data_IF_978207435652
#
_entry.id   IF_978207435652
#
_cell.length_a   1.000
_cell.length_b   1.000
_cell.length_c   1.000
_cell.angle_alpha   90.00
_cell.angle_beta   90.00
_cell.angle_gamma   90.00
#
_symmetry.space_group_name_H-M   'P 1'
#
loop_
_entity.id
_entity.type
_entity.pdbx_description
1 polymer ?
#
# COMPACT_ATOMS: atom_id res chain seq x y z
N UNK A 1 -4.38 20.06 49.29
CA UNK A 1 -3.65 19.26 48.15
C UNK A 1 -3.15 18.03 48.75
N UNK A 2 -3.22 16.44 48.55
CA UNK A 2 -2.53 15.36 49.03
C UNK A 2 -1.10 15.77 48.43
N UNK A 3 -0.39 15.38 48.84
CA UNK A 3 1.52 14.91 48.37
C UNK A 3 1.31 14.27 46.88
N UNK A 4 0.78 13.36 46.57
CA UNK A 4 0.27 13.21 45.39
C UNK A 4 -0.14 13.77 44.24
N UNK A 5 -0.89 14.88 44.33
CA UNK A 5 -1.05 15.73 43.08
C UNK A 5 -0.06 16.94 43.59
N UNK A 6 0.38 17.07 44.74
CA UNK A 6 1.40 18.39 44.54
C UNK A 6 2.76 17.63 43.62
N UNK A 7 3.24 16.14 43.34
CA UNK A 7 4.54 15.51 42.70
C UNK A 7 3.92 15.58 41.48
N UNK A 8 2.47 15.37 40.40
CA UNK A 8 2.21 15.37 39.75
C UNK A 8 2.33 16.62 39.18
N UNK A 9 2.11 18.04 40.19
CA UNK A 9 1.92 19.16 39.44
C UNK A 9 3.49 19.64 39.06
N UNK A 10 3.98 18.96 40.05
CA UNK A 10 5.97 19.40 39.47
C UNK A 10 5.81 18.91 38.83
N UNK A 11 5.61 17.72 38.54
CA UNK A 11 6.44 16.38 36.99
C UNK A 11 5.31 16.95 36.11
N UNK A 12 4.68 17.57 36.02
CA UNK A 12 4.17 18.19 34.50
C UNK A 12 5.07 19.28 34.41
N UNK A 13 4.93 20.27 35.35
CA UNK A 13 5.42 21.52 35.16
C UNK A 13 7.39 21.76 34.57
N UNK A 14 8.10 20.55 35.16
CA UNK A 14 9.19 20.67 34.83
C UNK A 14 9.01 19.51 33.67
N UNK A 15 7.92 19.61 32.54
CA UNK A 15 7.43 18.98 31.21
C UNK A 15 8.12 17.32 30.98
N UNK A 16 7.43 16.63 31.79
CA UNK A 16 7.76 15.21 32.10
C UNK A 16 6.32 14.54 32.17
N UNK A 17 5.87 13.78 30.77
CA UNK A 17 4.20 13.32 30.52
C UNK A 17 4.43 12.01 31.50
N UNK A 18 3.07 12.39 32.43
CA UNK A 18 2.36 11.28 33.27
C UNK A 18 1.40 10.56 32.65
N UNK A 19 1.60 9.36 32.23
CA UNK A 19 1.00 8.07 31.85
C UNK A 19 0.50 7.01 32.77
N UNK A 20 -0.85 6.87 32.94
CA UNK A 20 -1.24 5.55 33.56
C UNK A 20 -0.77 3.98 33.20
N UNK A 21 -0.41 3.00 34.10
CA UNK A 21 0.26 1.85 33.53
C UNK A 21 -0.78 0.86 32.80
N UNK A 22 -2.34 2.15 32.11
CA UNK A 22 -2.62 1.21 31.32
C UNK A 22 -2.34 1.86 29.91
N UNK A 23 -2.54 3.84 30.05
CA UNK A 23 -1.87 4.31 28.72
C UNK A 23 -0.16 3.79 28.47
N UNK A 24 0.64 2.92 29.56
CA UNK A 24 2.26 2.61 28.87
C UNK A 24 1.85 1.34 28.20
N UNK A 25 0.84 0.11 28.86
CA UNK A 25 0.10 -0.36 27.79
C UNK A 25 0.12 -0.04 25.93
N UNK A 26 -0.72 0.17 26.45
CA UNK A 26 -1.67 0.54 25.33
C UNK A 26 -0.45 1.45 24.38
N UNK A 27 0.49 2.48 24.88
CA UNK A 27 1.73 2.57 23.99
C UNK A 27 3.09 1.48 23.13
N UNK A 28 3.00 0.77 24.70
CA UNK A 28 3.58 -0.48 24.26
C UNK A 28 3.28 -1.26 23.21
N UNK A 29 2.17 -1.82 23.13
CA UNK A 29 1.57 -2.98 22.48
C UNK A 29 1.28 -1.68 21.12
N UNK A 30 1.22 -0.41 21.32
CA UNK A 30 1.50 0.21 19.92
C UNK A 30 2.60 0.37 19.19
N UNK A 31 3.70 0.04 19.57
CA UNK A 31 5.03 0.62 19.81
C UNK A 31 5.82 -0.70 19.28
N UNK A 32 5.36 -1.74 19.91
CA UNK A 32 5.31 -3.80 19.41
C UNK A 32 4.52 -4.00 18.00
N UNK A 33 3.12 -3.21 17.89
CA UNK A 33 2.84 -3.11 16.78
C UNK A 33 3.65 -2.01 15.63
N UNK A 34 4.72 -1.16 15.54
CA UNK A 34 5.52 -0.20 14.69
C UNK A 34 6.46 -1.37 14.52
N UNK A 35 7.30 -2.27 15.18
CA UNK A 35 8.33 -2.79 15.20
C UNK A 35 8.45 -3.46 14.14
N UNK A 36 7.66 -3.74 13.25
CA UNK A 36 6.64 -4.97 12.25
C UNK A 36 6.72 -3.73 11.10
N UNK A 37 6.69 -2.62 11.52
CA UNK A 37 5.69 -1.66 10.15
C UNK A 37 6.30 -0.31 10.16
N UNK A 38 7.64 0.46 10.24
CA UNK A 38 8.13 1.59 9.91
C UNK A 38 8.46 1.59 8.28
N UNK A 39 8.86 0.39 7.49
CA UNK A 39 8.78 0.43 6.43
C UNK A 39 7.40 0.21 5.25
N UNK A 40 7.37 0.87 5.19
CA UNK A 40 5.65 1.86 4.28
C UNK A 40 6.03 2.56 3.52
N UNK A 41 5.30 2.43 2.39
CA UNK A 41 5.00 3.73 1.46
C UNK A 41 4.06 4.19 1.38
N UNK A 42 3.60 5.55 1.84
CA UNK A 42 2.28 5.92 1.81
C UNK A 42 2.09 5.94 0.42
N UNK A 43 0.75 5.62 -0.27
CA UNK A 43 -0.11 5.88 -1.51
C UNK A 43 -0.90 6.74 -1.18
N UNK A 44 -1.04 8.12 -1.49
CA UNK A 44 -2.00 9.23 -1.61
C UNK A 44 -3.47 9.04 -2.30
N UNK A 45 -4.39 9.43 -2.00
CA UNK A 45 -5.42 9.08 -2.70
C UNK A 45 -5.67 9.58 -3.66
N UNK A 46 -4.91 10.30 -4.31
CA UNK A 46 -5.02 11.55 -5.16
C UNK A 46 -4.03 10.44 -6.77
N UNK A 47 -3.56 9.65 -5.75
CA UNK A 47 -2.69 8.47 -7.06
C UNK A 47 -4.18 7.91 -8.14
N UNK A 48 -5.28 8.01 -7.87
CA UNK A 48 -6.26 7.26 -8.40
C UNK A 48 -6.69 7.74 -9.80
N UNK A 49 -6.34 8.91 -10.08
CA UNK A 49 -6.56 9.93 -11.34
C UNK A 49 -5.54 9.21 -12.27
N UNK A 50 -4.39 9.39 -12.05
CA UNK A 50 -3.18 9.47 -12.56
C UNK A 50 -3.07 7.85 -12.66
N UNK A 51 -3.76 6.88 -11.81
CA UNK A 51 -3.02 5.16 -12.46
C UNK A 51 -4.13 5.16 -13.62
N UNK A 52 -4.88 5.89 -13.91
CA UNK A 52 -5.57 5.45 -15.03
C UNK A 52 -5.10 5.66 -16.39
N UNK A 53 -4.20 6.24 -16.40
CA UNK A 53 -3.54 6.60 -17.73
C UNK A 53 -2.07 5.34 -17.79
N UNK A 54 -1.61 4.63 -16.45
CA UNK A 54 -0.79 3.68 -16.74
C UNK A 54 -1.20 2.33 -17.17
N UNK A 55 -0.29 1.51 -17.84
CA UNK A 55 -0.45 0.20 -18.11
C UNK A 55 -0.15 -0.85 -17.14
N UNK A 56 -0.79 -1.55 -17.43
CA UNK A 56 -0.51 -3.04 -15.91
C UNK A 56 0.85 -2.70 -15.97
N UNK A 57 2.01 -3.00 -16.86
CA UNK A 57 2.92 -3.12 -16.95
C UNK A 57 4.04 -2.11 -16.10
N UNK A 58 3.83 -0.63 -16.29
CA UNK A 58 4.13 0.77 -16.29
C UNK A 58 3.41 0.86 -13.92
N UNK A 59 2.55 0.29 -14.27
CA UNK A 59 1.39 0.22 -12.50
C UNK A 59 2.73 -0.86 -11.73
N UNK A 60 2.91 -2.27 -12.23
CA UNK A 60 4.12 -2.74 -11.72
C UNK A 60 5.25 -2.54 -11.64
N UNK A 61 5.85 -1.78 -12.10
CA UNK A 61 6.83 -1.09 -12.17
C UNK A 61 7.17 -0.15 -11.07
N UNK A 62 6.47 0.42 -11.18
CA UNK A 62 5.89 1.49 -9.54
C UNK A 62 5.82 0.86 -9.22
N UNK A 63 4.79 -0.22 -8.53
CA UNK A 63 4.86 -0.58 -7.38
C UNK A 63 5.96 -1.76 -6.87
N UNK A 64 6.84 -2.04 -7.22
CA UNK A 64 7.97 -2.37 -7.29
C UNK A 64 8.87 -1.75 -6.93
N UNK A 65 9.22 -0.24 -7.92
CA UNK A 65 10.12 0.25 -7.05
C UNK A 65 9.56 0.80 -5.32
N UNK A 66 8.38 1.14 -5.29
CA UNK A 66 7.89 1.14 -3.70
C UNK A 66 8.53 0.59 -2.78
N UNK A 67 9.06 -1.05 -3.11
CA UNK A 67 9.86 -1.83 -2.30
C UNK A 67 11.32 -1.51 -2.09
N UNK A 68 11.98 -0.37 -2.81
CA UNK A 68 13.35 -0.02 -2.38
C UNK A 68 13.70 1.43 -0.97
N UNK A 69 12.26 2.03 -1.25
CA UNK A 69 12.51 3.68 -1.00
C UNK A 69 13.13 3.30 0.42
N UNK A 70 13.57 4.70 0.71
CA UNK A 70 14.57 4.88 1.93
C UNK A 70 13.29 5.41 3.07
N UNK A 71 13.45 5.60 4.26
CA UNK A 71 12.43 6.06 5.37
C UNK A 71 13.27 7.31 4.99
N UNK A 72 12.62 8.20 5.57
CA UNK A 72 13.03 10.02 5.16
C UNK A 72 14.12 10.51 4.59
N UNK A 73 13.90 9.58 3.30
CA UNK A 73 14.66 10.31 2.14
C UNK A 73 14.37 10.80 0.81
N UNK A 74 13.27 11.58 0.87
CA UNK A 74 12.51 12.12 0.25
C UNK A 74 12.45 11.11 -1.10
N UNK A 75 11.73 9.86 -0.91
CA UNK A 75 11.39 9.24 -1.80
C UNK A 75 12.61 8.78 -2.42
N UNK A 76 13.59 8.66 -1.92
CA UNK A 76 15.13 7.69 -2.95
C UNK A 76 14.92 6.67 -2.70
N UNK A 77 15.34 6.01 -3.49
CA UNK A 77 15.45 4.38 -3.80
C UNK A 77 16.80 3.94 -3.61
N UNK A 78 16.75 2.77 -2.45
CA UNK A 78 17.91 2.03 -2.37
C UNK A 78 18.09 0.84 -2.60
N UNK A 79 19.09 0.19 -2.97
CA UNK A 79 19.04 -1.38 -3.24
C UNK A 79 20.65 -2.08 -2.31
N UNK A 80 20.28 -2.90 -1.91
CA UNK A 80 21.67 -3.99 -1.48
C UNK A 80 22.63 -4.07 -2.12
N UNK A 81 23.91 -3.82 -2.18
CA UNK A 81 24.86 -4.09 -2.99
C UNK A 81 24.85 -6.03 -2.80
N UNK A 82 25.47 -6.03 -3.97
CA UNK A 82 25.69 -7.71 -3.65
C UNK A 82 26.86 -8.32 -2.21
N UNK A 83 27.31 -7.82 -2.00
CA UNK A 83 27.99 -8.08 -1.11
C UNK A 83 27.43 -8.12 0.39
N UNK A 84 26.13 -7.71 0.33
CA UNK A 84 25.26 -7.45 1.62
C UNK A 84 25.64 -6.36 2.53
N UNK A 85 26.61 -5.77 2.17
CA UNK A 85 27.48 -4.92 3.65
C UNK A 85 27.06 -3.24 3.37
N UNK A 86 26.38 -2.69 2.07
CA UNK A 86 26.18 -1.37 1.94
C UNK A 86 24.53 -1.25 0.91
N UNK A 87 24.15 0.01 1.49
CA UNK A 87 23.17 0.40 0.68
C UNK A 87 23.68 1.07 -0.57
N UNK A 88 22.99 1.13 -1.42
CA UNK A 88 23.30 2.04 -2.94
C UNK A 88 22.64 2.53 -3.38
N UNK A 89 21.96 4.12 -3.68
CA UNK A 89 21.18 4.77 -4.03
C UNK A 89 20.74 4.09 -5.79
N UNK A 90 19.44 4.09 -6.33
CA UNK A 90 19.73 2.96 -6.95
C UNK A 90 19.73 3.92 -8.84
N UNK A 91 20.08 3.55 -9.25
CA UNK A 91 20.36 4.28 -10.94
C UNK A 91 19.18 3.53 -11.80
N UNK A 92 19.56 4.19 -12.56
CA UNK A 92 18.35 3.81 -13.83
C UNK A 92 18.78 2.63 -14.61
N UNK A 93 20.50 2.21 -14.66
CA UNK A 93 20.92 0.77 -14.92
C UNK A 93 20.89 -0.19 -14.25
N UNK A 94 20.81 0.44 -12.37
CA UNK A 94 20.05 -0.83 -11.31
C UNK A 94 18.54 -1.14 -11.69
N UNK A 95 17.86 0.18 -11.66
CA UNK A 95 16.57 -0.41 -11.97
C UNK A 95 16.51 -1.47 -13.34
N UNK A 96 17.05 -0.98 -14.56
CA UNK A 96 16.98 -2.22 -15.53
C UNK A 96 17.26 -3.36 -15.23
N UNK A 97 18.71 -3.96 -14.38
CA UNK A 97 18.85 -4.85 -14.02
C UNK A 97 17.68 -5.98 -12.93
N UNK A 98 17.37 -5.25 -11.88
CA UNK A 98 16.26 -5.37 -11.17
C UNK A 98 14.61 -6.05 -11.63
N UNK A 99 14.93 -5.31 -12.94
CA UNK A 99 12.91 -5.51 -13.51
C UNK A 99 13.32 -7.01 -14.50
N UNK A 100 14.73 -6.90 -14.42
CA UNK A 100 15.27 -8.02 -15.61
C UNK A 100 14.83 -7.31 -17.49
N UNK A 101 15.22 -6.20 -17.53
CA UNK A 101 14.34 -5.79 -18.90
C UNK A 101 16.06 -4.33 -19.49
N UNK A 102 15.56 -4.54 -20.47
CA UNK A 102 16.52 -3.37 -21.36
C UNK A 102 16.53 -2.41 -21.15
N UNK A 103 18.07 -1.82 -20.88
CA UNK A 103 18.31 -0.22 -20.53
C UNK A 103 17.12 0.47 -21.40
N UNK A 104 17.20 0.19 -22.84
CA UNK A 104 15.95 0.87 -23.59
C UNK A 104 14.01 1.02 -22.76
N UNK A 105 13.67 -0.58 -23.18
CA UNK A 105 12.52 -0.76 -22.35
C UNK A 105 12.53 0.33 -21.24
N UNK A 106 13.27 0.16 -19.68
CA UNK A 106 13.14 0.41 -18.80
C UNK A 106 13.52 2.11 -18.96
N UNK A 107 13.88 2.78 -19.90
CA UNK A 107 14.41 4.43 -20.11
C UNK A 107 13.19 4.53 -20.65
N UNK A 108 12.43 3.97 -21.43
CA UNK A 108 10.54 4.25 -21.56
C UNK A 108 9.75 3.93 -20.69
N UNK A 109 9.64 3.05 -19.85
CA UNK A 109 8.78 3.16 -18.93
C UNK A 109 8.86 3.74 -17.72
N UNK A 110 10.09 4.51 -17.55
CA UNK A 110 10.75 5.47 -16.47
C UNK A 110 10.25 6.45 -16.77
N UNK A 111 10.13 6.87 -18.26
CA UNK A 111 9.81 8.18 -19.01
C UNK A 111 8.69 8.64 -18.37
N UNK A 112 7.80 7.46 -18.91
CA UNK A 112 6.03 7.87 -18.53
C UNK A 112 5.91 7.79 -17.41
N UNK A 113 6.46 7.22 -16.24
CA UNK A 113 6.52 7.15 -14.90
C UNK A 113 6.98 9.12 -14.62
N UNK A 114 7.67 9.20 -14.99
CA UNK A 114 8.38 10.77 -14.67
C UNK A 114 7.05 11.79 -15.17
N UNK A 115 6.87 11.25 -16.29
CA UNK A 115 6.00 12.55 -17.49
C UNK A 115 4.93 12.78 -16.50
N UNK A 116 4.22 11.27 -15.53
CA UNK A 116 3.44 11.79 -14.72
C UNK A 116 3.36 11.76 -13.13
N UNK A 117 4.86 12.68 -13.00
CA UNK A 117 5.40 12.85 -11.84
C UNK A 117 5.43 11.86 -10.73
N UNK A 118 5.39 10.87 -10.93
CA UNK A 118 4.93 9.49 -9.75
C UNK A 118 6.30 8.86 -9.53
N UNK A 119 7.72 9.48 -10.59
CA UNK A 119 8.95 9.25 -9.89
C UNK A 119 9.52 10.59 -10.52
N UNK A 120 11.11 10.82 -10.24
CA UNK A 120 12.16 12.03 -10.19
C UNK A 120 13.33 11.09 -10.98
N UNK A 121 13.93 11.63 -11.93
CA UNK A 121 14.90 10.93 -12.40
C UNK A 121 15.90 12.08 -11.85
N UNK A 122 16.95 11.80 -11.53
CA UNK A 122 18.43 13.12 -11.18
C UNK A 122 19.57 12.74 -11.92
N UNK A 123 20.13 13.54 -12.42
CA UNK A 123 21.49 13.71 -12.94
C UNK A 123 22.58 13.81 -11.93
N UNK A 124 23.35 12.66 -11.58
CA UNK A 124 24.63 13.30 -10.84
C UNK A 124 25.97 12.75 -11.40
N UNK A 125 26.47 13.38 -12.24
CA UNK A 125 27.51 12.82 -13.04
C UNK A 125 27.78 12.17 -13.82
N UNK A 126 28.16 11.41 -14.21
CA UNK A 126 27.71 9.52 -14.88
C UNK A 126 26.62 9.38 -15.05
N UNK A 127 26.08 9.55 -13.84
CA UNK A 127 24.57 8.14 -13.09
C UNK A 127 23.29 9.10 -13.04
N UNK A 128 22.62 8.43 -13.32
CA UNK A 128 20.78 9.26 -13.37
C UNK A 128 19.99 8.01 -12.61
N UNK A 129 20.03 8.60 -11.11
CA UNK A 129 19.24 8.69 -10.38
C UNK A 129 17.60 8.29 -9.95
N UNK A 130 17.16 7.51 -9.30
CA UNK A 130 15.72 7.27 -9.59
C UNK A 130 14.82 7.45 -7.91
N UNK A 131 14.33 8.42 -8.14
CA UNK A 131 13.52 8.44 -6.76
C UNK A 131 11.55 8.24 -6.92
N UNK A 132 11.17 8.13 -5.66
CA UNK A 132 9.47 8.05 -6.40
C UNK A 132 9.42 9.77 -6.01
N UNK A 133 8.40 9.88 -7.05
CA UNK A 133 7.66 11.32 -6.93
C UNK A 133 6.65 11.77 -5.47
N UNK A 134 6.86 12.73 -4.81
CA UNK A 134 6.52 13.41 -3.14
C UNK A 134 5.19 13.61 -3.48
N UNK A 135 4.35 13.91 -4.72
CA UNK A 135 3.31 14.00 -5.04
C UNK A 135 2.06 12.70 -4.74
N UNK A 136 2.51 11.75 -4.84
CA UNK A 136 1.84 10.80 -5.03
C UNK A 136 2.55 9.84 -3.89
N UNK A 137 3.37 9.97 -3.31
CA UNK A 137 3.98 9.18 -2.36
C UNK A 137 4.72 9.62 -1.30
N UNK A 138 4.73 9.18 -0.08
CA UNK A 138 6.24 9.22 1.14
C UNK A 138 6.04 8.38 1.54
N UNK A 139 7.55 8.47 2.57
CA UNK A 139 7.91 7.14 3.54
C UNK A 139 8.17 7.62 4.52
N UNK A 140 8.19 8.40 5.03
CA UNK A 140 8.62 8.95 6.80
C UNK A 140 7.62 9.92 7.51
N UNK A 141 7.40 10.83 8.14
CA UNK A 141 6.49 11.32 8.81
C UNK A 141 5.06 12.25 8.21
N UNK A 142 3.77 12.01 8.44
CA UNK A 142 3.05 12.60 7.97
C UNK A 142 2.02 12.75 8.74
N UNK A 143 1.33 14.14 8.54
CA UNK A 143 -0.29 14.34 9.42
C UNK A 143 -1.23 14.03 9.10
N UNK A 144 -1.57 13.52 10.64
CA UNK A 144 -2.73 12.80 10.76
C UNK A 144 -3.88 12.64 9.84
N UNK A 145 -3.87 13.92 9.17
CA UNK A 145 -5.53 14.52 8.46
C UNK A 145 -5.04 13.71 6.93
N UNK A 146 -4.49 13.16 6.48
CA UNK A 146 -4.28 12.70 4.94
C UNK A 146 -4.51 11.14 4.89
N UNK A 147 -5.36 11.09 3.83
CA UNK A 147 -6.11 9.83 4.02
C UNK A 147 -4.73 8.73 2.98
N UNK A 148 -4.12 7.88 3.23
CA UNK A 148 -3.34 6.93 2.04
C UNK A 148 -3.81 5.67 2.82
N UNK A 149 -3.23 4.75 1.70
CA UNK A 149 -2.27 3.25 1.67
C UNK A 149 -1.40 3.10 2.52
N UNK A 150 -1.26 2.24 3.32
CA UNK A 150 0.23 2.20 3.69
C UNK A 150 0.35 0.42 2.63
N UNK A 151 1.60 0.61 2.66
CA UNK A 151 2.18 -0.36 1.58
C UNK A 151 3.33 -1.03 1.90
N UNK A 152 3.64 -1.59 3.00
CA UNK A 152 4.92 -2.55 3.79
C UNK A 152 5.70 -3.15 2.65
N UNK A 153 6.31 -2.69 2.50
CA UNK A 153 7.94 -2.88 2.08
C UNK A 153 8.39 -4.29 2.05
N UNK A 154 8.86 -5.00 3.01
CA UNK A 154 9.53 -6.68 3.17
C UNK A 154 8.08 -7.22 2.28
N UNK A 155 7.02 -7.04 2.81
CA UNK A 155 6.06 -7.77 2.18
C UNK A 155 5.59 -7.66 0.28
N UNK A 156 5.79 -6.58 0.13
CA UNK A 156 5.95 -6.43 -1.15
C UNK A 156 7.11 -6.87 -2.27
N UNK A 157 8.14 -6.69 -1.49
CA UNK A 157 9.68 -7.44 -2.13
C UNK A 157 9.53 -8.68 -2.17
N UNK A 158 8.88 -9.58 -1.37
CA UNK A 158 8.47 -11.01 -1.35
C UNK A 158 7.63 -11.43 -2.52
N UNK A 159 6.83 -10.98 -2.32
CA UNK A 159 5.26 -11.09 -3.48
C UNK A 159 5.90 -10.62 -4.87
N UNK A 160 6.79 -9.42 -5.13
CA UNK A 160 7.30 -9.47 -6.35
C UNK A 160 8.22 -10.28 -7.30
N UNK A 161 8.68 -11.27 -6.17
CA UNK A 161 9.45 -12.35 -6.43
C UNK A 161 8.89 -13.35 -7.10
N UNK A 162 7.24 -13.34 -6.63
CA UNK A 162 6.68 -14.60 -7.01
C UNK A 162 5.33 -14.43 -8.05
N UNK A 163 5.63 -13.50 -8.49
CA UNK A 163 4.83 -13.16 -9.58
C UNK A 163 5.18 -11.98 -10.48
N UNK A 164 4.02 -11.57 -11.73
CA UNK A 164 4.97 -11.00 -12.74
C UNK A 164 4.90 -9.39 -12.97
N UNK A 165 4.97 -8.61 -13.46
CA UNK A 165 5.35 -6.78 -13.23
C UNK A 165 3.66 -6.65 -13.95
N UNK A 166 2.80 -7.57 -14.24
CA UNK A 166 1.84 -6.61 -14.81
C UNK A 166 0.82 -7.78 -13.77
N UNK A 167 0.59 -8.53 -13.08
CA UNK A 167 -0.13 -8.67 -11.77
C UNK A 167 0.39 -8.51 -10.34
N UNK A 168 1.72 -7.72 -10.53
CA UNK A 168 1.53 -6.54 -9.49
C UNK A 168 1.12 -5.48 -9.92
N UNK A 169 1.26 -5.06 -11.08
CA UNK A 169 0.19 -4.02 -11.55
C UNK A 169 -1.01 -3.94 -11.42
N UNK A 170 -1.96 -4.54 -11.46
CA UNK A 170 -2.91 -4.99 -10.99
C UNK A 170 -3.42 -4.61 -9.22
N UNK A 171 -2.20 -5.67 -8.44
CA UNK A 171 -2.19 -5.17 -7.13
C UNK A 171 -2.41 -3.66 -6.95
N UNK A 172 -1.13 -2.89 -7.40
CA UNK A 172 -1.33 -0.82 -7.53
C UNK A 172 -2.44 -0.59 -7.72
N UNK A 173 -3.43 -1.52 -9.15
CA UNK A 173 -4.51 -0.36 -9.49
C UNK A 173 -5.75 -0.80 -8.46
N UNK A 174 -5.39 -2.02 -8.04
CA UNK A 174 -6.33 -2.95 -6.77
C UNK A 174 -6.89 -1.44 -5.07
N UNK A 175 -4.97 -0.68 -4.87
CA UNK A 175 -4.68 -0.78 -3.86
C UNK A 175 -6.12 0.43 -3.31
N UNK A 176 -6.67 1.37 -4.17
CA UNK A 176 -7.42 2.20 -3.73
C UNK A 176 -9.16 1.92 -3.93
N UNK A 177 -9.19 1.06 -4.40
CA UNK A 177 -10.31 0.22 -4.37
C UNK A 177 -10.97 -0.37 -3.24
N UNK A 178 -10.23 -0.86 -2.11
CA UNK A 178 -9.98 -1.53 -1.25
C UNK A 178 -10.57 -0.41 0.04
N UNK A 179 -11.62 -0.97 0.36
CA UNK A 179 -12.58 -0.24 1.29
C UNK A 179 -11.57 -0.02 3.40
N UNK A 180 -11.75 1.27 3.29
CA UNK A 180 -10.97 1.93 4.25
C UNK A 180 -11.08 0.84 5.84
N UNK A 181 -12.47 0.71 5.96
CA UNK A 181 -12.68 -0.09 7.11
C UNK A 181 -12.48 -1.79 7.12
N UNK A 182 -13.03 -2.35 6.47
CA UNK A 182 -13.20 -3.68 5.91
C UNK A 182 -12.22 -4.21 4.60
N UNK A 183 -11.13 -3.30 4.41
CA UNK A 183 -10.08 -3.91 3.58
C UNK A 183 -10.61 -4.70 2.43
N UNK A 184 -11.74 -5.43 1.84
CA UNK A 184 -12.80 -5.44 0.67
C UNK A 184 -12.53 -4.80 -0.54
N UNK A 185 -12.14 -5.15 -1.40
CA UNK A 185 -13.05 -4.64 -3.08
C UNK A 185 -14.17 -3.87 -3.22
N UNK A 186 -14.65 -2.51 -3.31
CA UNK A 186 -15.35 -2.05 -3.53
C UNK A 186 -15.63 -1.04 -4.50
N UNK A 187 -16.67 -0.66 -5.11
CA UNK A 187 -16.75 0.49 -5.98
C UNK A 187 -16.52 1.91 -4.99
N UNK A 188 -17.38 2.48 -4.31
CA UNK A 188 -16.72 3.52 -2.87
C UNK A 188 -15.67 2.73 -1.77
N UNK A 189 -14.63 2.94 -1.60
CA UNK A 189 -13.88 2.84 -0.56
C UNK A 189 -14.08 3.38 0.69
N UNK A 190 -14.69 4.35 0.65
CA UNK A 190 -15.68 5.77 1.92
C UNK A 190 -16.63 5.05 2.32
N UNK A 191 -18.06 3.93 1.70
CA UNK A 191 -19.10 4.09 2.05
C UNK A 191 -19.39 3.51 3.11
N UNK A 192 -19.98 4.53 4.26
CA UNK A 192 -20.30 3.98 5.81
C UNK A 192 -21.38 3.00 5.84
N UNK A 193 -21.89 3.23 5.40
CA UNK A 193 -23.03 2.33 5.24
C UNK A 193 -22.78 0.83 4.83
N UNK A 194 -23.09 -0.20 5.49
CA UNK A 194 -22.61 -1.26 4.81
C UNK A 194 -23.38 -2.26 4.03
N UNK A 195 -24.46 -1.80 4.06
CA UNK A 195 -25.62 -2.27 3.05
C UNK A 195 -25.64 -1.46 1.73
N UNK A 196 -24.73 -0.36 1.45
CA UNK A 196 -24.79 -0.07 0.25
C UNK A 196 -23.37 -0.35 -0.48
N UNK A 197 -22.86 -0.99 0.08
CA UNK A 197 -21.29 -1.68 -0.34
C UNK A 197 -21.51 -2.05 -1.71
N UNK A 198 -20.57 -2.11 -2.61
CA UNK A 198 -20.88 -2.91 -3.92
C UNK A 198 -19.49 -3.69 -4.19
N UNK A 199 -19.66 -4.69 -3.18
CA UNK A 199 -18.91 -5.42 -3.48
C UNK A 199 -18.15 -5.92 -4.58
N UNK A 200 -16.88 -6.07 -5.27
CA UNK A 200 -16.35 -6.34 -6.72
C UNK A 200 -15.89 -7.86 -6.63
N UNK A 201 -16.57 -8.28 -7.86
CA UNK A 201 -16.24 -9.92 -8.34
C UNK A 201 -14.98 -9.61 -9.13
N UNK A 202 -14.46 -10.54 -9.56
CA UNK A 202 -13.95 -10.65 -10.55
C UNK A 202 -14.30 -10.12 -11.86
N UNK A 203 -15.56 -10.49 -12.27
CA UNK A 203 -15.87 -9.58 -13.88
C UNK A 203 -16.14 -7.80 -13.58
N UNK A 204 -16.29 -7.35 -12.06
CA UNK A 204 -16.35 -6.33 -11.73
C UNK A 204 -14.97 -5.35 -12.01
N UNK A 205 -14.22 -6.42 -11.26
CA UNK A 205 -12.74 -5.72 -11.37
C UNK A 205 -12.24 -5.61 -12.94
N UNK A 206 -12.36 -6.56 -13.60
CA UNK A 206 -12.11 -6.86 -14.91
C UNK A 206 -12.67 -5.79 -15.92
N UNK A 207 -14.47 -4.90 -15.88
CA UNK A 207 -14.83 -4.09 -16.22
C UNK A 207 -14.53 -2.48 -15.62
N UNK A 208 -13.99 -2.26 -13.93
CA UNK A 208 -13.62 -1.06 -13.78
C UNK A 208 -12.23 -1.18 -14.48
N UNK A 209 -11.55 -2.08 -14.07
CA UNK A 209 -10.15 -1.86 -15.07
C UNK A 209 -10.06 -1.59 -15.98
N UNK A 210 -10.97 -1.99 -16.81
CA UNK A 210 -10.64 -2.20 -18.56
C UNK A 210 -8.99 -3.50 -18.87
N UNK A 211 -9.64 -4.18 -17.74
CA UNK A 211 -8.48 -5.31 -18.22
C UNK A 211 -9.54 -6.54 -18.65
N UNK A 212 -8.97 -7.82 -19.66
CA UNK A 212 -9.35 -8.95 -19.91
C UNK A 212 -9.45 -9.82 -18.96
N UNK A 213 -11.05 -10.06 -18.75
CA UNK A 213 -11.16 -11.18 -17.44
C UNK A 213 -10.96 -12.27 -17.42
N UNK A 214 -9.95 -12.89 -18.50
CA UNK A 214 -9.06 -13.70 -18.91
C UNK A 214 -7.62 -13.30 -17.99
N UNK A 215 -7.12 -12.62 -18.23
CA UNK A 215 -6.14 -12.08 -17.26
C UNK A 215 -6.25 -12.19 -15.78
N UNK A 216 -7.54 -11.89 -15.82
CA UNK A 216 -7.96 -11.64 -14.21
C UNK A 216 -8.75 -13.05 -13.59
N UNK A 217 -9.03 -13.78 -14.01
CA UNK A 217 -9.08 -14.94 -14.00
C UNK A 217 -7.65 -16.04 -13.56
N UNK A 218 -6.64 -16.01 -14.38
CA UNK A 218 -5.07 -15.84 -14.36
C UNK A 218 -4.83 -15.49 -12.92
N UNK A 219 -4.68 -14.31 -12.73
CA UNK A 219 -4.24 -13.58 -11.90
C UNK A 219 -4.43 -13.72 -10.24
N UNK A 220 -6.13 -13.47 -10.17
CA UNK A 220 -6.09 -13.73 -8.75
C UNK A 220 -6.24 -14.93 -7.73
N UNK A 221 -6.17 -16.10 -8.80
CA UNK A 221 -5.50 -17.19 -7.98
C UNK A 221 -3.85 -17.55 -7.38
N UNK A 222 -3.36 -16.57 -8.26
CA UNK A 222 -1.83 -16.44 -8.47
C UNK A 222 -1.34 -15.59 -6.75
N UNK A 223 -1.96 -14.46 -6.92
CA UNK A 223 -2.16 -13.49 -6.13
C UNK A 223 -2.68 -13.76 -4.69
N UNK A 224 -3.84 -14.97 -4.94
CA UNK A 224 -3.80 -15.36 -3.65
C UNK A 224 -2.62 -16.30 -3.16
N UNK A 225 -2.43 -17.17 -3.92
CA UNK A 225 -1.15 -17.81 -3.31
C UNK A 225 -0.23 -17.28 -2.99
N UNK A 226 0.14 -15.99 -3.69
CA UNK A 226 1.33 -15.63 -2.74
C UNK A 226 0.91 -14.09 -1.78
N UNK A 227 -0.42 -14.88 -0.74
CA UNK A 227 -1.03 -13.81 -0.09
C UNK A 227 -1.22 -12.50 0.61
N UNK A 228 -1.06 -12.20 -1.48
CA UNK A 228 -1.38 -10.94 -1.31
C UNK A 228 -3.27 -10.31 -1.33
N UNK A 229 -4.07 -11.00 -1.79
CA UNK A 229 -5.10 -11.06 -1.20
C UNK A 229 -5.76 -12.18 -0.73
N UNK A 230 -6.97 -12.00 0.05
CA UNK A 230 -7.91 -13.14 0.40
C UNK A 230 -8.88 -13.33 -0.15
N UNK A 231 -9.81 -14.29 -0.08
CA UNK A 231 -10.91 -14.80 -0.56
C UNK A 231 -11.97 -15.05 0.50
N UNK A 232 -12.67 -13.93 1.25
CA UNK A 232 -13.86 -14.56 1.88
C UNK A 232 -15.29 -14.57 1.31
N UNK A 233 -15.55 -15.85 1.92
CA UNK A 233 -16.62 -16.77 1.14
C UNK A 233 -17.58 -16.83 2.59
N UNK A 234 -18.92 -15.77 2.48
CA UNK A 234 -20.27 -15.89 3.20
C UNK A 234 -21.68 -15.65 2.30
N UNK A 235 -22.83 -14.67 1.92
CA UNK A 235 -23.77 -14.37 2.08
C UNK A 235 -23.08 -14.24 0.30
N UNK A 236 -22.21 -13.50 -0.70
CA UNK A 236 -21.03 -12.95 -1.22
C UNK A 236 -19.89 -13.43 -1.22
N UNK A 237 -18.94 -13.77 -2.15
CA UNK A 237 -17.58 -14.13 -2.04
C UNK A 237 -17.08 -12.25 -2.18
N UNK A 238 -16.12 -12.03 -1.67
CA UNK A 238 -15.34 -10.57 -0.85
C UNK A 238 -13.83 -11.35 -1.19
N UNK A 239 -13.66 -10.18 -2.55
CA UNK A 239 -11.91 -9.95 -2.16
C UNK A 239 -11.26 -9.47 -1.26
N UNK A 240 -10.48 -9.72 -0.49
CA UNK A 240 -9.42 -8.28 0.08
C UNK A 240 -7.97 -8.57 -0.14
N UNK A 241 -7.77 -7.43 0.08
CA UNK A 241 -6.61 -6.69 0.19
C UNK A 241 -5.65 -7.38 1.29
N UNK A 242 -4.43 -8.51 1.20
CA UNK A 242 -4.13 -8.94 2.25
C UNK A 242 -3.11 -7.71 3.50
N UNK A 243 -3.74 -7.35 4.71
CA UNK A 243 -3.57 -6.45 5.58
C UNK A 243 -1.91 -6.41 6.12
N UNK A 244 -1.36 -7.44 5.41
CA UNK A 244 0.36 -7.70 5.40
C UNK A 244 0.80 -7.04 4.61
N UNK A 245 0.17 -6.72 2.86
CA UNK A 245 0.63 -6.30 2.30
C UNK A 245 0.65 -4.44 2.25
N UNK A 246 -1.10 -4.46 2.69
CA UNK A 246 -1.64 -3.32 2.75
C UNK A 246 -2.36 -2.92 3.51
N UNK A 247 -2.35 -1.44 3.95
CA UNK A 247 -3.39 -1.32 5.64
C UNK A 247 -3.28 0.38 5.39
N UNK A 248 -4.87 0.37 4.83
CA UNK A 248 -5.70 1.82 4.77
C UNK A 248 -5.71 2.54 6.66
N UNK A 249 -5.74 1.45 7.97
CA UNK A 249 -6.14 2.08 9.00
C UNK A 249 -4.50 1.81 10.25
N UNK A 250 -4.42 2.36 11.21
CA UNK A 250 -3.64 1.40 12.15
C UNK A 250 -4.08 0.23 12.58
N UNK A 251 -5.25 0.18 12.80
CA UNK A 251 -5.04 -1.44 13.03
C UNK A 251 -6.33 -2.17 12.06
N UNK A 252 -5.85 -3.65 11.93
CA UNK A 252 -6.13 -4.16 11.21
C UNK A 252 -7.80 -4.81 11.06
N UNK A 253 -8.51 -4.74 10.24
CA UNK A 253 -10.37 -5.07 11.00
C UNK A 253 -10.02 -6.41 11.23
N UNK A 254 -11.63 -6.96 12.37
CA UNK A 254 -11.07 -8.59 12.45
C UNK A 254 -12.34 -9.11 11.41
N UNK A 255 -12.49 -10.27 10.98
CA UNK A 255 -12.89 -11.07 10.90
C UNK A 255 -14.08 -11.32 10.83
N UNK A 256 -14.66 -11.21 11.59
CA UNK A 256 -16.24 -10.68 12.09
C UNK A 256 -16.62 -9.63 11.66
N UNK A 257 -16.00 -8.42 11.83
CA UNK A 257 -16.17 -7.36 10.88
C UNK A 257 -16.34 -7.04 9.91
N UNK A 258 -15.49 -8.28 8.81
CA UNK A 258 -15.57 -8.33 7.46
C UNK A 258 -16.65 -9.12 7.24
N UNK A 259 -17.25 -9.94 7.79
CA UNK A 259 -18.16 -11.13 7.52
C UNK A 259 -19.34 -10.58 7.79
N UNK A 260 -19.54 -9.46 8.84
CA UNK A 260 -21.17 -8.65 8.96
C UNK A 260 -20.88 -8.02 8.14
N UNK A 261 -19.81 -6.83 7.54
CA UNK A 261 -20.02 -6.21 6.35
C UNK A 261 -20.53 -7.06 4.82
N UNK A 262 -19.83 -8.04 4.77
CA UNK A 262 -20.41 -9.01 3.28
C UNK A 262 -21.79 -9.13 3.69
N UNK A 263 -22.36 -9.83 4.85
CA UNK A 263 -23.50 -10.01 5.11
C UNK A 263 -24.22 -8.42 4.78
N UNK A 264 -24.29 -7.35 5.10
CA UNK A 264 -24.95 -6.68 5.36
C UNK A 264 -24.99 -6.01 3.73
N UNK A 265 -23.82 -6.10 2.61
CA UNK A 265 -23.95 -5.97 1.01
C UNK A 265 -24.65 -6.84 0.47
N UNK A 266 -24.97 -8.11 0.94
CA UNK A 266 -24.90 -9.45 0.03
C UNK A 266 -26.45 -9.39 -0.90
N UNK A 267 -27.09 -8.43 -0.14
CA UNK A 267 -28.30 -8.24 -0.86
C UNK A 267 -28.76 -6.93 -1.91
N UNK A 268 -27.68 -5.77 -1.61
CA UNK A 268 -27.88 -4.83 -2.72
C UNK A 268 -28.09 -5.05 -4.19
N UNK A 269 -29.05 -4.33 -4.83
CA UNK A 269 -29.09 -4.43 -6.45
C UNK A 269 -27.43 -4.25 -7.30
N UNK A 270 -26.67 -3.35 -6.62
CA UNK A 270 -25.23 -3.45 -7.26
C UNK A 270 -24.86 -4.56 -7.40
N UNK A 271 -24.82 -5.24 -6.45
CA UNK A 271 -23.98 -6.44 -6.24
C UNK A 271 -24.12 -7.48 -7.01
N UNK A 272 -25.64 -7.35 -8.02
CA UNK A 272 -26.22 -8.85 -8.52
C UNK A 272 -26.18 -8.29 -9.43
N UNK A 273 -25.61 -6.88 -10.50
CA UNK A 273 -25.18 -6.92 -11.71
C UNK A 273 -24.44 -7.64 -12.34
N UNK A 274 -25.48 -8.12 -13.52
CA UNK A 274 -24.45 -9.57 -13.97
C UNK A 274 -22.99 -9.25 -15.50
#
# INVERSE_FOLDING_TARGET
MNDLQIAKKELLEAGFDIISPAQKEARKKYKENRLGNEQFVMVKEGFNEVKKLLSLEQSGVLMYLMGFVKLNEDGQLFMEHADKKKLERMTTTHAANLLGKSKRQTNDILAELEKLSLIVRTKEGRNVYVSLGDSFFNCGGYEEKDLFTKVYKTELKEIAKKITLSELGLLMQLLNHVHFQYHILVDNPHETDPSKLQIWSRKHIANELGISIDFIKGAIPKLRRVQAIVEIKATKTAITMSPNLACKKAVKPTYDEVISAINGAGFSKGNFKK
#
